data_IF_463811032495
#
_entry.id   IF_463811032495
#
_cell.length_a   1.000
_cell.length_b   1.000
_cell.length_c   1.000
_cell.angle_alpha   90.00
_cell.angle_beta   90.00
_cell.angle_gamma   90.00
#
_symmetry.space_group_name_H-M   'P 1'
#
loop_
_entity.id
_entity.type
_entity.pdbx_description
1 polymer ?
#
# COMPACT_ATOMS: atom_id res chain seq x y z
N UNK A 1 27.11 -12.43 -6.23
CA UNK A 1 26.43 -13.15 -7.03
C UNK A 1 24.60 -12.82 -7.29
N UNK A 2 23.99 -11.91 -7.70
CA UNK A 2 22.80 -11.81 -7.35
C UNK A 2 21.99 -13.43 -7.56
N UNK A 3 21.40 -13.54 -6.49
CA UNK A 3 20.40 -15.03 -6.84
C UNK A 3 19.15 -15.55 -7.52
N UNK A 4 18.92 -16.16 -8.04
CA UNK A 4 17.31 -15.90 -8.98
C UNK A 4 16.24 -15.87 -8.37
N UNK A 5 15.84 -15.29 -8.64
CA UNK A 5 14.31 -14.83 -7.51
C UNK A 5 12.91 -15.13 -8.48
N UNK A 6 12.24 -15.63 -8.12
CA UNK A 6 10.77 -15.23 -8.58
C UNK A 6 9.76 -14.17 -7.94
N UNK A 7 9.76 -13.58 -8.50
CA UNK A 7 8.11 -12.68 -8.21
C UNK A 7 6.89 -13.03 -8.84
N UNK A 8 5.93 -13.60 -7.66
CA UNK A 8 4.55 -13.53 -8.12
C UNK A 8 3.38 -12.98 -7.41
N UNK A 9 3.12 -12.30 -8.20
CA UNK A 9 1.81 -11.25 -7.89
C UNK A 9 0.62 -12.32 -8.02
N UNK A 10 0.09 -12.38 -6.80
CA UNK A 10 -1.44 -13.05 -6.73
C UNK A 10 -2.08 -12.55 -5.76
N UNK A 11 -3.48 -11.90 -6.14
CA UNK A 11 -4.23 -11.62 -5.14
C UNK A 11 -5.15 -12.54 -4.68
N UNK A 12 -5.07 -13.00 -3.25
CA UNK A 12 -6.18 -13.36 -2.75
C UNK A 12 -6.32 -15.08 -2.48
N UNK A 13 -4.81 -15.92 -3.83
CA UNK A 13 -4.72 -16.83 -3.57
C UNK A 13 -3.97 -18.12 -3.21
N UNK A 14 -4.42 -19.18 -2.44
CA UNK A 14 -3.22 -20.20 -2.38
C UNK A 14 -2.96 -20.72 -3.25
N UNK A 15 -1.52 -20.98 -2.70
CA UNK A 15 -0.70 -21.49 -4.44
C UNK A 15 0.38 -22.56 -3.66
N UNK A 16 0.82 -23.18 -4.37
CA UNK A 16 2.47 -24.01 -4.32
C UNK A 16 3.20 -24.03 -5.16
N UNK A 17 4.68 -23.72 -5.10
CA UNK A 17 5.48 -23.99 -6.04
C UNK A 17 6.38 -24.63 -5.64
N UNK A 18 6.84 -25.77 -6.96
CA UNK A 18 7.27 -26.64 -7.04
C UNK A 18 8.35 -26.32 -7.89
N UNK A 19 9.73 -27.15 -7.60
CA UNK A 19 10.92 -27.39 -8.63
C UNK A 19 11.15 -28.54 -9.13
N UNK A 20 11.19 -29.73 -9.79
CA UNK A 20 11.26 -30.81 -10.18
C UNK A 20 10.32 -31.65 -9.32
N UNK A 21 8.96 -31.42 -9.69
CA UNK A 21 8.22 -32.05 -8.39
C UNK A 21 8.38 -31.75 -7.33
N UNK A 22 9.22 -31.30 -6.25
CA UNK A 22 9.51 -30.75 -4.92
C UNK A 22 8.61 -29.32 -4.62
N UNK A 23 7.95 -29.25 -3.66
CA UNK A 23 7.48 -28.13 -2.85
C UNK A 23 8.40 -27.39 -2.57
N UNK A 24 8.97 -26.33 -2.98
CA UNK A 24 9.64 -25.16 -2.46
C UNK A 24 8.97 -24.11 -1.27
N UNK A 25 7.50 -23.42 -2.06
CA UNK A 25 6.75 -22.23 -1.80
C UNK A 25 5.80 -22.99 -1.55
N UNK A 26 4.90 -22.50 -0.33
CA UNK A 26 3.66 -22.49 0.08
C UNK A 26 2.55 -21.25 0.45
N UNK A 27 2.10 -20.67 -0.36
CA UNK A 27 1.34 -19.48 0.11
C UNK A 27 0.06 -20.22 0.76
N UNK A 28 0.16 -19.44 2.30
CA UNK A 28 -1.36 -19.73 2.77
C UNK A 28 -2.18 -18.62 2.78
N UNK A 29 -3.42 -18.92 3.05
CA UNK A 29 -4.64 -17.58 2.77
C UNK A 29 -4.21 -17.07 3.80
N UNK A 30 -3.08 -16.98 4.91
CA UNK A 30 -3.31 -15.80 5.80
C UNK A 30 -1.89 -14.91 5.53
N UNK A 31 -1.18 -15.08 4.64
CA UNK A 31 0.09 -14.29 4.41
C UNK A 31 -0.15 -14.44 2.88
N UNK A 32 -1.72 -13.69 2.34
CA UNK A 32 -1.97 -13.16 0.94
C UNK A 32 -1.52 -11.55 0.86
N UNK A 33 -0.08 -11.42 0.69
CA UNK A 33 0.27 -10.02 0.17
C UNK A 33 0.03 -10.14 -1.11
N UNK A 34 0.41 -9.06 -2.17
CA UNK A 34 0.16 -9.04 -3.40
C UNK A 34 1.56 -9.02 -4.08
N UNK A 35 2.63 -9.29 -3.06
CA UNK A 35 4.18 -9.84 -3.98
C UNK A 35 4.73 -11.08 -2.76
N UNK A 36 4.93 -11.60 -3.36
CA UNK A 36 5.10 -12.91 -3.02
C UNK A 36 6.88 -13.26 -3.80
N UNK A 37 7.76 -12.98 -2.74
CA UNK A 37 9.67 -13.22 -2.78
C UNK A 37 10.02 -14.00 -2.63
N UNK A 38 10.22 -15.33 -3.32
CA UNK A 38 10.97 -15.99 -3.00
C UNK A 38 12.41 -17.00 -3.63
N UNK A 39 13.48 -17.12 -3.53
CA UNK A 39 14.58 -17.87 -4.33
C UNK A 39 14.46 -19.15 -4.99
N UNK A 40 14.44 -19.22 -6.17
CA UNK A 40 14.47 -20.34 -6.93
C UNK A 40 15.91 -20.88 -6.80
N UNK A 41 15.73 -22.45 -6.19
CA UNK A 41 16.78 -23.70 -6.15
C UNK A 41 16.76 -23.72 -7.60
N UNK A 42 18.01 -24.50 -7.81
CA UNK A 42 18.69 -24.78 -9.64
C UNK A 42 17.57 -25.78 -9.51
N UNK A 43 16.83 -25.97 -10.59
CA UNK A 43 16.30 -26.66 -11.58
C UNK A 43 15.97 -26.98 -12.70
N UNK A 44 14.94 -27.88 -13.54
CA UNK A 44 14.59 -27.76 -14.56
C UNK A 44 13.53 -27.76 -14.86
N UNK A 45 12.86 -27.75 -14.06
CA UNK A 45 11.09 -26.92 -14.35
C UNK A 45 10.47 -26.31 -13.11
N UNK A 46 9.74 -25.61 -13.34
CA UNK A 46 8.78 -24.83 -12.11
C UNK A 46 7.77 -24.99 -12.84
N UNK A 47 6.76 -25.84 -11.70
CA UNK A 47 5.33 -25.66 -11.81
C UNK A 47 5.06 -24.84 -10.75
N UNK A 48 3.76 -23.58 -10.86
CA UNK A 48 3.19 -23.36 -10.08
C UNK A 48 1.68 -23.91 -9.98
N UNK A 49 1.74 -24.31 -8.64
CA UNK A 49 0.29 -24.99 -8.66
C UNK A 49 -0.84 -24.32 -7.53
N UNK A 50 -2.09 -23.56 -8.36
CA UNK A 50 -2.94 -22.69 -7.70
C UNK A 50 -4.05 -24.31 -6.67
N UNK A 51 -4.58 -23.85 -5.60
CA UNK A 51 -4.91 -24.74 -5.12
C UNK A 51 -6.13 -24.62 -4.70
N UNK A 52 -7.08 -23.55 -4.50
CA UNK A 52 -8.06 -23.19 -4.14
C UNK A 52 -8.98 -22.66 -5.28
N UNK A 53 -8.86 -23.20 -6.65
CA UNK A 53 -9.65 -22.57 -8.01
C UNK A 53 -10.45 -24.22 -7.69
N UNK A 54 -11.99 -23.65 -7.34
CA UNK A 54 -13.20 -24.50 -7.15
C UNK A 54 -13.96 -23.92 -8.13
N UNK A 55 -14.32 -24.75 -9.15
CA UNK A 55 -14.73 -25.24 -10.50
C UNK A 55 -15.78 -24.00 -10.75
N UNK A 56 -15.98 -22.85 -11.63
CA UNK A 56 -17.20 -21.80 -11.34
C UNK A 56 -17.27 -20.61 -10.48
N UNK A 57 -15.89 -20.77 -9.23
CA UNK A 57 -15.76 -19.38 -8.65
C UNK A 57 -14.97 -18.61 -8.82
N UNK A 58 -15.09 -17.68 -10.22
CA UNK A 58 -14.71 -16.67 -10.82
C UNK A 58 -13.08 -16.82 -10.25
N UNK A 59 -12.53 -17.86 -9.85
CA UNK A 59 -11.36 -18.21 -9.56
C UNK A 59 -10.66 -18.13 -10.59
N UNK A 60 -10.70 -18.51 -11.97
CA UNK A 60 -10.65 -18.72 -13.19
C UNK A 60 -9.83 -17.33 -13.39
N UNK A 61 -10.58 -16.23 -13.25
CA UNK A 61 -10.36 -14.60 -13.92
C UNK A 61 -9.14 -14.38 -13.43
N UNK A 62 -9.58 -14.34 -11.65
CA UNK A 62 -8.26 -14.48 -10.82
C UNK A 62 -6.55 -14.88 -10.81
N UNK A 63 -6.62 -16.20 -11.61
CA UNK A 63 -5.46 -17.18 -12.34
C UNK A 63 -4.75 -16.09 -13.16
N UNK A 64 -5.77 -16.03 -14.30
CA UNK A 64 -5.69 -14.61 -15.42
C UNK A 64 -4.56 -13.91 -15.44
N UNK A 65 -5.12 -13.20 -14.00
CA UNK A 65 -4.24 -11.98 -13.42
C UNK A 65 -3.22 -11.88 -12.61
N UNK A 66 -2.67 -13.48 -12.66
CA UNK A 66 -1.20 -13.38 -12.12
C UNK A 66 0.12 -13.20 -12.48
N UNK A 67 0.85 -12.13 -12.84
CA UNK A 67 1.83 -12.51 -12.93
C UNK A 67 3.12 -12.70 -12.51
N UNK A 68 3.83 -13.49 -13.27
CA UNK A 68 5.22 -14.00 -12.57
C UNK A 68 6.39 -13.52 -13.63
N UNK A 69 7.40 -12.88 -12.78
CA UNK A 69 8.53 -12.19 -13.12
C UNK A 69 9.52 -12.91 -12.54
N UNK A 70 10.77 -13.15 -13.42
CA UNK A 70 11.91 -13.93 -13.33
C UNK A 70 13.09 -12.48 -12.95
N UNK A 71 13.59 -12.70 -12.22
CA UNK A 71 15.42 -12.25 -12.79
C UNK A 71 15.97 -12.01 -11.61
N UNK A 72 17.06 -11.32 -11.23
CA UNK A 72 17.49 -11.09 -9.89
C UNK A 72 16.92 -10.66 -8.76
N UNK A 73 17.08 -10.49 -7.41
CA UNK A 73 16.12 -10.39 -6.18
C UNK A 73 16.42 -8.79 -6.28
N UNK A 74 17.41 -8.17 -6.87
CA UNK A 74 17.48 -6.38 -6.83
C UNK A 74 16.89 -5.97 -8.11
N UNK A 75 16.71 -6.14 -8.92
CA UNK A 75 16.24 -5.87 -10.09
C UNK A 75 14.23 -6.43 -9.92
N UNK A 76 14.43 -7.09 -9.53
CA UNK A 76 12.76 -7.60 -9.42
C UNK A 76 12.16 -6.32 -8.36
N UNK A 77 13.57 -5.98 -7.33
CA UNK A 77 12.75 -4.57 -6.18
C UNK A 77 12.61 -3.48 -7.16
N UNK A 78 13.59 -3.13 -7.80
CA UNK A 78 14.16 -1.95 -8.31
C UNK A 78 12.60 -1.87 -9.31
N UNK A 79 12.08 -2.96 -9.84
CA UNK A 79 11.13 -2.81 -11.16
C UNK A 79 9.65 -2.89 -10.16
N UNK A 80 9.67 -2.92 -8.91
CA UNK A 80 8.59 -2.94 -7.90
C UNK A 80 8.46 -0.99 -7.39
N UNK A 81 9.81 -1.04 -7.41
CA UNK A 81 10.23 0.20 -6.61
C UNK A 81 9.86 1.93 -7.89
N UNK A 82 10.05 1.07 -9.32
CA UNK A 82 10.01 2.07 -10.25
C UNK A 82 8.52 2.41 -10.39
N UNK A 83 7.80 1.41 -10.56
CA UNK A 83 6.40 1.05 -10.57
C UNK A 83 5.62 2.01 -10.00
N UNK A 84 6.38 1.98 -8.43
CA UNK A 84 5.27 2.88 -7.41
C UNK A 84 5.65 4.29 -6.87
N UNK A 85 7.39 4.51 -7.75
CA UNK A 85 7.87 5.09 -7.76
C UNK A 85 7.25 7.01 -7.32
N UNK A 86 6.19 7.31 -8.29
CA UNK A 86 5.04 8.50 -7.92
C UNK A 86 4.50 8.44 -6.86
N UNK A 87 3.81 6.95 -6.32
CA UNK A 87 3.08 7.00 -5.31
C UNK A 87 4.04 7.54 -3.83
N UNK A 88 5.28 6.81 -3.73
CA UNK A 88 6.42 6.90 -2.45
C UNK A 88 6.53 8.36 -2.68
N UNK A 89 7.21 8.66 -3.37
CA UNK A 89 7.16 10.63 -3.76
C UNK A 89 6.36 11.28 -3.17
N UNK A 90 4.87 11.04 -3.75
CA UNK A 90 3.79 11.72 -3.53
C UNK A 90 3.72 11.19 -2.05
N UNK A 91 3.52 10.50 -1.46
CA UNK A 91 2.99 10.12 -0.04
C UNK A 91 4.42 11.07 0.83
N UNK A 92 5.47 10.54 0.15
CA UNK A 92 6.83 11.17 1.00
C UNK A 92 6.35 13.01 1.39
N UNK A 93 6.07 13.37 -0.10
CA UNK A 93 5.76 15.16 -0.13
C UNK A 93 4.37 15.31 1.15
N UNK A 94 3.82 14.76 0.61
CA UNK A 94 2.17 14.73 1.74
C UNK A 94 2.67 14.44 3.19
N UNK A 95 3.25 13.40 3.23
CA UNK A 95 3.48 13.09 5.02
C UNK A 95 4.53 14.55 5.29
N UNK A 96 6.02 14.92 4.79
CA UNK A 96 6.37 16.38 5.01
C UNK A 96 5.44 17.50 5.12
N UNK A 97 5.21 17.83 4.37
CA UNK A 97 3.92 18.58 4.02
C UNK A 97 2.71 18.83 4.97
N UNK A 98 2.21 17.50 5.23
CA UNK A 98 1.28 17.76 6.51
C UNK A 98 1.50 17.77 7.99
N UNK A 99 2.86 17.03 8.01
CA UNK A 99 3.77 17.93 9.14
C UNK A 99 3.67 18.93 9.18
N UNK A 100 4.60 19.70 8.41
CA UNK A 100 4.43 21.06 8.30
C UNK A 100 3.83 21.61 8.57
N UNK A 101 2.05 21.74 7.99
CA UNK A 101 0.97 22.65 8.42
C UNK A 101 0.76 22.36 9.67
N UNK A 102 0.75 20.99 10.34
CA UNK A 102 0.49 21.09 11.68
C UNK A 102 1.43 21.51 12.17
N UNK A 103 2.23 21.68 12.62
CA UNK A 103 3.73 22.47 13.59
C UNK A 103 3.48 23.73 13.03
N UNK A 104 2.81 24.36 12.10
CA UNK A 104 2.42 26.31 11.71
C UNK A 104 0.78 25.82 12.12
N UNK A 105 0.14 25.38 12.35
CA UNK A 105 -0.99 25.46 13.11
C UNK A 105 -1.06 25.53 14.54
N UNK A 106 0.02 24.64 15.27
CA UNK A 106 0.72 24.65 16.62
C UNK A 106 1.56 26.16 16.67
N UNK A 107 2.22 26.37 15.96
CA UNK A 107 2.65 27.69 16.56
C UNK A 107 1.76 28.85 16.31
N UNK A 108 0.60 29.14 15.31
CA UNK A 108 -0.16 30.32 15.18
C UNK A 108 -1.48 29.87 16.47
N UNK A 109 -1.42 29.02 16.86
CA UNK A 109 -2.60 28.63 18.28
C UNK A 109 -1.73 28.99 19.04
N UNK A 110 -0.23 28.94 19.61
CA UNK A 110 0.34 29.94 20.76
C UNK A 110 0.61 31.39 20.61
N UNK A 111 0.56 32.04 19.24
CA UNK A 111 0.60 32.99 19.13
C UNK A 111 -0.24 34.19 19.36
N UNK A 112 -1.71 33.26 19.25
CA UNK A 112 -3.28 33.68 19.34
C UNK A 112 -3.95 34.26 18.00
N UNK A 113 -3.04 33.85 16.90
CA UNK A 113 -3.32 34.23 15.26
C UNK A 113 -4.68 33.95 15.06
N UNK A 114 -5.77 34.55 15.69
CA UNK A 114 -7.35 34.57 15.39
C UNK A 114 -7.79 32.68 15.19
N UNK A 115 -8.82 32.76 14.89
CA UNK A 115 -9.53 31.24 14.28
C UNK A 115 -8.93 30.47 13.03
N UNK A 116 -8.09 31.01 12.23
CA UNK A 116 -7.65 30.34 10.66
C UNK A 116 -6.49 29.36 11.23
N UNK A 117 -6.20 29.22 12.59
CA UNK A 117 -5.28 28.02 12.57
C UNK A 117 -6.35 26.48 13.07
N UNK A 118 -7.15 26.60 12.94
CA UNK A 118 -8.21 25.11 12.87
C UNK A 118 -8.01 25.04 11.55
N UNK A 119 -8.69 25.99 10.59
CA UNK A 119 -8.29 25.05 9.31
C UNK A 119 -7.10 24.35 8.71
N UNK A 120 -5.95 25.32 8.88
CA UNK A 120 -4.46 25.15 8.98
C UNK A 120 -4.39 23.65 9.32
N UNK A 121 -5.02 23.28 10.40
CA UNK A 121 -5.03 22.41 11.35
C UNK A 121 -5.46 20.79 10.83
N UNK A 122 -7.06 21.53 10.26
CA UNK A 122 -7.53 20.22 9.34
C UNK A 122 -6.93 20.10 7.78
N UNK A 123 -6.61 20.83 7.66
CA UNK A 123 -6.02 20.65 5.98
C UNK A 123 -4.38 19.81 6.17
N UNK A 124 -4.05 19.79 7.30
CA UNK A 124 -2.08 19.63 7.75
C UNK A 124 -2.87 17.74 7.40
N UNK A 125 -3.54 17.63 8.61
CA UNK A 125 -4.44 16.66 9.00
C UNK A 125 -4.89 15.73 7.62
N UNK A 126 -5.15 16.15 7.24
CA UNK A 126 -6.20 15.43 5.80
C UNK A 126 -4.95 15.11 4.78
N UNK A 127 -3.76 16.39 4.29
CA UNK A 127 -2.63 16.28 3.60
C UNK A 127 -1.79 15.10 3.85
N UNK A 128 -1.98 14.46 5.68
CA UNK A 128 -1.10 13.69 6.21
C UNK A 128 -2.13 12.28 6.28
N UNK A 129 -3.00 12.10 6.07
CA UNK A 129 -3.88 11.20 6.26
C UNK A 129 -3.84 10.16 4.89
N UNK A 130 -4.17 11.88 3.58
CA UNK A 130 -3.79 11.39 2.15
C UNK A 130 -2.61 10.68 2.05
N UNK A 131 -1.37 11.37 2.12
CA UNK A 131 0.43 10.53 2.22
C UNK A 131 0.14 9.43 2.62
N UNK A 132 -0.47 8.94 4.10
CA UNK A 132 -0.48 7.43 4.77
C UNK A 132 -1.61 6.70 3.98
N UNK A 133 -2.65 6.90 3.58
CA UNK A 133 -3.84 6.10 2.44
C UNK A 133 -2.51 5.44 0.64
N UNK A 134 -2.09 7.06 0.54
CA UNK A 134 -1.64 6.65 -0.92
C UNK A 134 -0.22 5.69 -0.50
N UNK A 135 0.43 5.31 0.12
CA UNK A 135 1.24 4.96 0.89
C UNK A 135 0.79 3.71 0.62
N UNK A 136 0.11 3.65 1.63
CA UNK A 136 -0.40 1.97 2.13
C UNK A 136 -1.35 0.99 1.00
N UNK A 137 -1.69 2.11 -0.10
CA UNK A 137 -2.35 1.76 -1.28
C UNK A 137 -1.67 1.31 -2.12
N UNK A 138 -0.50 1.71 -2.50
CA UNK A 138 0.70 1.43 -3.61
C UNK A 138 1.38 -0.12 -3.26
N UNK A 139 0.94 -1.09 -2.20
CA UNK A 139 1.53 -2.16 -1.56
C UNK A 139 2.76 -2.37 -1.66
N UNK A 140 3.84 -0.83 -1.49
CA UNK A 140 5.25 -1.09 -1.37
C UNK A 140 5.84 -1.16 0.23
N UNK A 141 4.57 -0.71 1.03
CA UNK A 141 4.78 -1.42 2.15
C UNK A 141 4.76 -3.09 2.84
N UNK A 142 4.39 -3.52 1.37
CA UNK A 142 4.14 -5.37 1.58
C UNK A 142 5.30 -5.87 1.39
N UNK A 143 6.51 -5.00 0.40
CA UNK A 143 7.95 -5.73 0.06
C UNK A 143 8.69 -5.86 1.79
N UNK A 144 7.91 -5.01 2.64
CA UNK A 144 8.87 -4.55 4.08
C UNK A 144 8.29 -5.51 4.77
N UNK A 145 6.48 -5.12 4.84
CA UNK A 145 5.58 -5.52 5.70
C UNK A 145 5.39 -6.83 5.23
N UNK A 146 5.01 -7.94 5.88
CA UNK A 146 4.40 -9.19 5.25
C UNK A 146 2.93 -9.57 6.04
N UNK A 147 2.29 -8.47 6.50
CA UNK A 147 1.05 -8.23 7.62
C UNK A 147 0.15 -7.79 6.42
N UNK A 148 -0.40 -7.86 5.16
CA UNK A 148 -1.11 -7.49 3.80
C UNK A 148 -2.29 -7.11 4.77
N UNK A 149 -3.15 -7.81 5.92
CA UNK A 149 -4.22 -7.84 6.36
C UNK A 149 -4.39 -6.18 7.32
N UNK A 150 -2.77 -5.83 8.14
CA UNK A 150 -2.60 -4.54 8.50
C UNK A 150 -2.49 -3.66 7.76
N UNK A 151 -1.74 -3.72 6.84
CA UNK A 151 -1.94 -2.69 5.57
C UNK A 151 -2.29 -2.49 5.44
N UNK A 152 -3.54 -3.25 4.51
CA UNK A 152 -5.09 -3.09 4.23
C UNK A 152 -5.64 -2.31 5.10
N UNK A 153 -5.83 -2.73 6.47
CA UNK A 153 -6.75 -1.93 7.37
C UNK A 153 -6.20 -0.34 7.45
N UNK A 154 -5.04 -0.23 7.55
CA UNK A 154 -4.73 1.09 7.88
C UNK A 154 -5.04 2.01 6.40
N UNK A 155 -4.82 0.96 5.50
CA UNK A 155 -5.20 1.66 4.20
C UNK A 155 -6.87 2.30 3.63
N UNK A 156 -7.69 1.27 4.18
CA UNK A 156 -9.20 1.52 4.56
C UNK A 156 -9.73 2.53 5.65
N UNK A 157 -8.65 2.44 6.98
CA UNK A 157 -9.10 3.57 7.76
C UNK A 157 -8.67 5.06 7.69
N UNK A 158 -7.59 5.21 6.51
CA UNK A 158 -6.83 6.32 6.18
C UNK A 158 -7.72 6.63 5.38
N UNK A 159 -8.44 6.02 4.42
CA UNK A 159 -9.15 6.84 2.85
C UNK A 159 -10.46 7.02 3.80
N UNK A 160 -10.72 6.62 4.85
CA UNK A 160 -12.93 6.89 5.66
C UNK A 160 -12.44 8.20 6.45
N UNK A 161 -11.17 8.23 7.45
CA UNK A 161 -11.08 9.32 8.15
C UNK A 161 -10.96 10.76 7.41
N UNK A 162 -10.71 10.53 5.96
CA UNK A 162 -10.31 11.51 5.32
C UNK A 162 -11.02 12.63 5.15
N UNK A 163 -12.43 12.21 5.40
CA UNK A 163 -13.60 12.95 5.39
C UNK A 163 -13.50 13.87 6.39
N UNK A 164 -13.20 13.54 7.45
CA UNK A 164 -13.39 14.26 8.93
C UNK A 164 -12.88 16.01 8.57
N UNK A 165 -11.22 15.64 8.43
CA UNK A 165 -10.79 16.98 8.19
C UNK A 165 -10.91 17.86 7.15
N UNK A 166 -11.43 17.27 6.08
CA UNK A 166 -11.85 18.04 4.52
C UNK A 166 -13.14 18.65 5.34
N UNK A 167 -14.05 18.18 5.98
CA UNK A 167 -15.60 18.36 6.40
C UNK A 167 -14.99 19.63 7.49
N UNK A 168 -14.13 19.53 8.53
CA UNK A 168 -13.70 20.61 9.23
C UNK A 168 -12.95 21.75 8.54
N UNK A 169 -11.96 20.91 7.75
CA UNK A 169 -11.64 22.48 6.91
C UNK A 169 -12.83 23.38 5.56
N UNK A 170 -13.52 22.64 5.23
CA UNK A 170 -14.62 23.26 3.98
C UNK A 170 -15.45 23.97 5.32
N UNK A 171 -16.04 23.60 6.57
CA UNK A 171 -16.75 24.51 7.52
C UNK A 171 -15.82 25.72 8.04
N UNK A 172 -14.71 25.53 8.25
CA UNK A 172 -13.68 26.46 8.89
C UNK A 172 -13.47 27.77 7.81
N UNK A 173 -13.54 27.00 6.44
CA UNK A 173 -13.33 28.45 5.31
C UNK A 173 -14.56 29.57 5.04
N UNK A 174 -15.58 28.41 5.18
CA UNK A 174 -17.01 29.17 5.19
C UNK A 174 -17.40 30.15 5.77
N UNK A 175 -17.92 31.34 5.35
CA UNK A 175 -18.58 32.58 5.75
C UNK A 175 -19.66 32.68 6.95
N UNK A 176 -19.41 32.59 7.83
CA UNK A 176 -19.96 32.70 9.23
C UNK A 176 -21.61 32.91 8.55
N UNK A 177 -22.22 33.38 7.87
CA UNK A 177 -23.44 33.83 6.67
C UNK A 177 -23.84 32.75 6.93
N UNK A 178 -23.30 31.34 6.38
CA UNK A 178 -23.45 30.10 5.55
C UNK A 178 -23.43 29.25 6.76
N UNK A 179 -22.93 29.42 8.09
CA UNK A 179 -23.14 28.13 8.65
C UNK A 179 -24.65 27.95 9.75
N UNK A 180 -25.39 28.66 9.42
CA UNK A 180 -26.87 28.97 10.00
C UNK A 180 -27.53 27.99 8.53
#
# INVERSE_FOLDING_TARGET
RDEPTILLRSAWQKYQVLVDGNAVYTASSERNGAFHLFRLPPGQELTVRFLDCAPGSGAESAVLQSQVYFGSRSGIQWMILRENLYAVLFSGFALVLGIACLLAAYCMQRQHFGNFYGSVYSLGAYILLAGVWVLTDSKILLLVSQKAGLVGLISYLSFHALYLPLLQFTIGVLPEKRRM
#
